data_IF_665919514347
#
_entry.id   IF_665919514347
#
_cell.length_a   1.000
_cell.length_b   1.000
_cell.length_c   1.000
_cell.angle_alpha   90.00
_cell.angle_beta   90.00
_cell.angle_gamma   90.00
#
_symmetry.space_group_name_H-M   'P 1'
#
loop_
_entity.id
_entity.type
_entity.pdbx_description
1 polymer ?
#
# COMPACT_ATOMS: atom_id res chain seq x y z
N UNK A 1 7.00 -3.10 -28.55
CA UNK A 1 7.30 -1.98 -27.76
C UNK A 1 7.09 -1.95 -25.90
N UNK A 2 6.55 -2.50 -26.25
CA UNK A 2 6.03 -2.75 -24.74
C UNK A 2 6.89 -3.99 -23.37
N UNK A 3 8.00 -4.23 -24.16
CA UNK A 3 9.21 -5.00 -23.24
C UNK A 3 10.04 -3.73 -22.91
N UNK A 4 10.45 -2.67 -23.45
CA UNK A 4 11.29 -1.68 -23.14
C UNK A 4 10.67 -0.98 -21.78
N UNK A 5 9.25 -0.60 -21.02
CA UNK A 5 8.70 0.30 -20.19
C UNK A 5 8.85 -0.80 -18.82
N UNK A 6 9.20 -2.25 -19.08
CA UNK A 6 9.37 -2.70 -17.94
C UNK A 6 10.67 -2.43 -16.93
N UNK A 7 12.30 -1.78 -17.43
CA UNK A 7 13.48 -1.54 -17.27
C UNK A 7 14.27 -0.92 -16.73
N UNK A 8 12.72 0.05 -16.19
CA UNK A 8 13.43 1.78 -15.26
C UNK A 8 13.63 1.32 -14.41
N UNK A 9 14.85 1.12 -13.57
CA UNK A 9 15.66 0.69 -12.28
C UNK A 9 15.17 1.00 -11.37
N UNK A 10 14.36 0.13 -10.67
CA UNK A 10 13.91 -0.24 -9.78
C UNK A 10 14.69 -0.29 -8.64
N UNK A 11 15.84 0.59 -8.20
CA UNK A 11 16.64 0.72 -7.71
C UNK A 11 16.11 0.75 -5.83
N UNK A 12 16.25 -0.16 -4.78
CA UNK A 12 15.76 -0.31 -3.80
C UNK A 12 16.59 0.70 -2.66
N UNK A 13 17.69 0.93 -2.84
CA UNK A 13 18.36 2.05 -2.39
C UNK A 13 18.08 4.05 -2.14
N UNK A 14 17.14 4.03 -2.92
CA UNK A 14 16.49 5.29 -3.56
C UNK A 14 15.35 5.62 -2.49
N UNK A 15 14.48 4.52 -2.16
CA UNK A 15 13.21 4.74 -1.66
C UNK A 15 13.69 5.12 -0.04
N UNK A 16 14.82 4.91 0.52
CA UNK A 16 15.40 5.05 1.82
C UNK A 16 15.79 6.32 2.18
N UNK A 17 16.07 7.04 1.24
CA UNK A 17 17.11 8.64 1.53
C UNK A 17 16.55 9.47 1.38
N UNK A 18 15.07 9.42 1.42
CA UNK A 18 14.36 10.66 1.46
C UNK A 18 13.34 11.19 2.56
N UNK A 19 12.34 9.70 2.67
CA UNK A 19 11.53 9.55 3.77
C UNK A 19 12.14 8.78 4.66
N UNK A 20 12.52 9.38 6.06
CA UNK A 20 13.04 8.73 6.80
C UNK A 20 11.93 7.61 7.99
N UNK A 21 12.01 6.55 7.62
CA UNK A 21 10.93 5.67 7.65
C UNK A 21 11.79 4.84 9.03
N UNK A 22 11.15 4.68 10.28
CA UNK A 22 11.01 3.98 11.59
C UNK A 22 11.06 2.30 10.88
N UNK A 23 9.89 2.12 10.32
CA UNK A 23 10.03 0.90 9.78
C UNK A 23 10.60 -0.10 9.18
N UNK A 24 11.02 -1.31 9.04
CA UNK A 24 11.44 -2.23 8.91
C UNK A 24 10.71 -2.70 7.51
N UNK A 25 12.08 -2.60 6.16
CA UNK A 25 11.15 -2.82 4.91
C UNK A 25 12.34 -4.01 4.39
N UNK A 26 11.48 -5.09 4.34
CA UNK A 26 12.10 -6.35 3.53
C UNK A 26 11.45 -6.68 2.37
N UNK A 27 12.22 -7.26 1.10
CA UNK A 27 11.61 -7.50 -0.51
C UNK A 27 11.56 -8.71 -0.15
N UNK A 28 10.45 -9.43 -0.21
CA UNK A 28 10.85 -11.19 -0.20
C UNK A 28 10.72 -12.01 1.09
N UNK A 29 11.32 -12.74 0.56
CA UNK A 29 11.03 -13.62 1.98
C UNK A 29 12.29 -14.25 2.34
N UNK A 30 13.44 -13.69 1.29
CA UNK A 30 15.05 -14.25 1.55
C UNK A 30 15.13 -13.38 2.92
N UNK A 31 16.17 -13.82 3.87
CA UNK A 31 17.17 -13.26 5.03
C UNK A 31 16.49 -12.82 5.69
N UNK A 32 14.35 -13.06 6.35
CA UNK A 32 13.67 -12.68 7.26
C UNK A 32 14.83 -12.56 8.37
N UNK A 33 14.38 -11.90 9.22
CA UNK A 33 14.98 -12.22 10.79
C UNK A 33 13.65 -12.66 11.51
N UNK A 34 14.36 -13.59 12.79
CA UNK A 34 13.21 -13.65 13.81
C UNK A 34 12.79 -12.64 14.23
N UNK A 35 10.68 -13.07 13.78
CA UNK A 35 10.35 -11.92 14.59
C UNK A 35 9.67 -12.05 15.95
N UNK A 36 9.99 -11.44 16.40
CA UNK A 36 9.06 -11.79 18.02
C UNK A 36 7.40 -11.80 18.05
N UNK A 37 7.08 -12.79 18.54
CA UNK A 37 6.10 -12.95 18.60
C UNK A 37 4.63 -12.35 17.76
N UNK A 38 4.84 -12.56 16.32
CA UNK A 38 4.22 -11.48 15.16
C UNK A 38 3.04 -11.50 15.15
N UNK A 39 2.32 -10.47 15.46
CA UNK A 39 0.74 -10.37 14.48
C UNK A 39 1.18 -9.48 13.45
N UNK A 40 0.34 -10.58 11.95
CA UNK A 40 0.71 -9.97 10.55
C UNK A 40 -0.67 -9.95 10.38
N UNK A 41 -0.68 -8.99 8.93
CA UNK A 41 -1.94 -8.95 7.77
C UNK A 41 -1.20 -9.09 6.67
N UNK A 42 -2.15 -9.32 5.81
CA UNK A 42 -2.23 -9.85 3.83
C UNK A 42 -2.75 -9.16 3.74
N UNK A 43 -2.50 -8.41 2.27
CA UNK A 43 -3.05 -7.59 1.18
C UNK A 43 -2.31 -6.27 0.81
N UNK A 44 -3.08 -6.01 -0.55
CA UNK A 44 -2.52 -5.09 -1.39
C UNK A 44 -1.73 -3.81 -0.97
N UNK A 45 -3.10 -3.80 0.16
CA UNK A 45 -3.28 -2.34 0.87
C UNK A 45 -2.79 -0.99 -0.65
N UNK A 46 -3.74 -0.83 -1.19
CA UNK A 46 -3.72 0.04 -2.13
C UNK A 46 -4.79 0.89 -1.71
N UNK A 47 -4.12 2.96 -1.63
CA UNK A 47 -4.80 3.65 -1.07
C UNK A 47 -4.42 3.61 0.86
N UNK A 48 -4.11 2.51 1.38
CA UNK A 48 -4.32 2.08 2.74
C UNK A 48 -5.43 3.04 3.35
N UNK A 49 -6.70 3.00 2.94
CA UNK A 49 -7.74 3.48 3.02
C UNK A 49 -7.89 3.50 4.57
N UNK A 50 -9.28 4.28 5.51
CA UNK A 50 -9.80 3.50 6.51
C UNK A 50 -10.30 2.07 6.87
N UNK A 51 -10.89 1.43 6.04
CA UNK A 51 -10.74 0.60 6.21
C UNK A 51 -9.85 -0.60 6.27
N UNK A 52 -8.92 0.08 5.73
CA UNK A 52 -6.92 -1.07 6.26
C UNK A 52 -7.03 -0.64 7.45
N UNK A 53 -7.04 0.67 8.19
CA UNK A 53 -6.57 1.29 9.15
C UNK A 53 -7.24 0.81 9.99
N UNK A 54 -7.88 0.32 10.13
CA UNK A 54 -8.79 -1.03 11.20
C UNK A 54 -7.87 -2.09 11.23
N UNK A 55 -7.24 -2.95 10.52
CA UNK A 55 -6.69 -4.44 10.28
C UNK A 55 -5.12 -3.78 10.66
N UNK A 56 -4.56 -2.77 10.60
CA UNK A 56 -3.28 -1.96 10.87
C UNK A 56 -3.29 -1.65 12.31
N UNK A 57 -4.39 -1.25 12.90
CA UNK A 57 -4.42 -0.84 14.61
C UNK A 57 -4.79 -1.90 14.81
N UNK A 58 -5.10 -3.16 14.73
CA UNK A 58 -5.44 -4.17 15.38
C UNK A 58 -4.10 -5.06 15.42
N UNK A 59 -3.91 -5.33 14.20
CA UNK A 59 -2.20 -6.08 14.34
C UNK A 59 -1.29 -5.39 15.48
N UNK A 60 -1.45 -4.03 15.49
CA UNK A 60 -0.42 -3.11 16.25
C UNK A 60 -0.65 -3.43 18.12
N UNK A 61 -1.96 -3.75 18.33
CA UNK A 61 -2.71 -3.96 19.50
C UNK A 61 -2.47 -5.06 19.92
N UNK A 62 -2.62 -5.96 19.06
CA UNK A 62 -2.58 -7.78 19.36
C UNK A 62 -1.11 -8.07 19.85
N UNK A 63 0.30 -7.16 19.08
CA UNK A 63 1.71 -7.02 19.20
C UNK A 63 2.04 -6.43 20.05
N UNK A 64 1.38 -5.57 20.66
CA UNK A 64 1.70 -4.99 22.05
C UNK A 64 1.49 -5.59 22.99
N UNK A 65 0.31 -5.70 22.91
CA UNK A 65 -0.45 -6.99 24.13
C UNK A 65 0.26 -8.29 24.78
N UNK A 66 1.62 -8.85 23.68
CA UNK A 66 2.54 -9.89 23.95
C UNK A 66 3.82 -8.89 23.90
N UNK A 67 4.21 -8.03 24.02
CA UNK A 67 5.35 -7.79 23.61
C UNK A 67 5.95 -7.89 22.20
N UNK A 68 5.20 -8.31 21.36
CA UNK A 68 6.00 -8.84 19.99
C UNK A 68 5.66 -7.62 18.77
N UNK A 69 5.88 -7.96 17.43
CA UNK A 69 5.98 -7.09 16.30
C UNK A 69 5.21 -7.38 15.82
N UNK A 70 4.33 -5.87 15.01
CA UNK A 70 3.48 -5.98 13.70
C UNK A 70 3.83 -5.93 12.43
N UNK A 71 3.59 -6.19 11.67
CA UNK A 71 4.00 -7.18 10.29
C UNK A 71 2.47 -7.18 9.01
N UNK A 72 3.16 -6.24 8.26
CA UNK A 72 2.09 -6.31 6.91
C UNK A 72 2.98 -6.85 5.80
N UNK A 73 2.21 -7.77 5.41
CA UNK A 73 2.86 -8.59 3.82
C UNK A 73 1.90 -7.53 2.72
N UNK A 74 2.74 -7.14 1.76
CA UNK A 74 1.98 -6.57 0.70
C UNK A 74 2.86 -7.45 -0.15
N UNK A 75 1.86 -6.78 -2.10
CA UNK A 75 2.37 -7.24 -2.67
C UNK A 75 2.56 -5.88 -3.80
N UNK A 76 4.19 -6.28 -4.76
CA UNK A 76 4.49 -5.28 -5.74
C UNK A 76 5.09 -6.19 -6.89
N UNK A 77 4.49 -6.33 -7.77
CA UNK A 77 3.59 -5.41 -8.35
C UNK A 77 2.46 -5.67 -8.03
N UNK A 78 1.13 -4.65 -7.93
CA UNK A 78 0.02 -4.91 -7.53
C UNK A 78 -0.79 -6.01 -8.06
N UNK A 79 -1.10 -7.35 -7.80
CA UNK A 79 -1.79 -8.51 -8.13
C UNK A 79 -2.53 -8.64 -9.02
N UNK A 80 -3.78 -7.76 -9.54
CA UNK A 80 -4.67 -7.53 -10.80
C UNK A 80 -3.75 -6.74 -11.43
N UNK A 81 -2.36 -6.29 -10.92
CA UNK A 81 -1.71 -5.78 -12.74
C UNK A 81 -1.04 -6.68 -13.19
N UNK A 82 -0.36 -7.45 -12.75
CA UNK A 82 0.64 -8.73 -12.96
C UNK A 82 -0.59 -9.99 -13.28
N UNK A 83 -1.85 -9.94 -12.90
CA UNK A 83 -2.83 -11.02 -13.63
C UNK A 83 -3.61 -10.05 -14.75
N UNK A 84 -2.94 -9.12 -14.66
CA UNK A 84 -3.56 -8.12 -15.63
C UNK A 84 -5.43 -8.22 -15.94
N UNK A 85 -6.23 -8.59 -14.51
CA UNK A 85 -7.74 -8.64 -14.69
C UNK A 85 -7.84 -7.37 -14.57
N UNK A 86 -7.27 -6.08 -14.59
CA UNK A 86 -8.09 -5.06 -15.16
C UNK A 86 -7.41 -4.46 -15.77
N UNK A 87 -7.78 -3.73 -17.21
CA UNK A 87 -7.20 -3.62 -18.53
C UNK A 87 -6.71 -2.14 -18.08
N UNK A 88 -7.19 -1.47 -16.92
CA UNK A 88 -7.04 0.47 -16.80
C UNK A 88 -6.96 0.42 -15.67
N UNK A 89 -6.79 -0.34 -14.65
CA UNK A 89 -6.25 -0.66 -13.10
C UNK A 89 -4.99 0.88 -13.10
N UNK A 90 -5.08 2.15 -11.85
CA UNK A 90 -4.92 3.07 -11.20
C UNK A 90 -4.47 2.67 -10.05
N UNK A 91 -3.17 2.98 -9.46
CA UNK A 91 -3.59 2.84 -8.01
C UNK A 91 -2.98 4.21 -7.71
N UNK A 92 -3.90 3.48 -6.35
CA UNK A 92 -3.96 4.83 -5.65
C UNK A 92 -2.61 5.20 -4.71
N UNK A 93 -1.69 4.41 -4.50
CA UNK A 93 -0.60 4.54 -4.06
C UNK A 93 0.53 3.75 -4.79
N UNK A 94 2.04 4.61 -4.67
CA UNK A 94 2.89 3.81 -5.31
C UNK A 94 3.21 2.84 -4.05
N UNK A 95 4.18 1.95 -4.33
CA UNK A 95 5.15 1.48 -3.23
C UNK A 95 5.61 2.21 -2.02
N UNK A 96 6.52 3.37 -2.82
CA UNK A 96 6.68 4.66 -1.92
C UNK A 96 5.41 5.11 -0.66
N UNK A 97 4.89 5.83 -1.22
CA UNK A 97 3.82 6.45 -0.65
C UNK A 97 2.68 5.12 0.34
N UNK A 98 3.00 3.75 -0.22
CA UNK A 98 2.57 2.89 1.17
C UNK A 98 3.43 2.99 1.98
N UNK A 99 4.59 2.69 2.00
CA UNK A 99 5.65 1.98 2.45
C UNK A 99 5.74 3.89 3.61
N UNK A 100 5.67 4.73 2.89
CA UNK A 100 5.54 6.04 3.91
C UNK A 100 3.91 6.18 5.15
N UNK A 101 3.11 5.33 4.45
CA UNK A 101 1.67 5.60 4.97
C UNK A 101 1.99 4.87 6.40
N UNK A 102 2.09 3.43 5.85
CA UNK A 102 2.43 2.31 7.05
C UNK A 102 3.75 2.81 7.95
N UNK A 103 4.63 3.02 7.76
CA UNK A 103 5.55 4.02 8.60
C UNK A 103 4.69 5.18 9.83
N UNK A 104 3.82 6.09 8.96
CA UNK A 104 3.26 6.86 9.84
C UNK A 104 1.77 6.06 10.84
N UNK A 105 1.27 5.04 10.37
CA UNK A 105 0.34 4.32 10.85
C UNK A 105 1.06 3.48 12.00
N UNK A 106 2.69 3.43 12.24
CA UNK A 106 3.56 3.21 12.93
C UNK A 106 3.24 1.68 13.44
N UNK A 107 3.47 0.66 12.00
CA UNK A 107 3.73 -0.91 11.74
C UNK A 107 5.31 -1.00 11.79
N UNK A 108 5.54 -1.94 12.30
CA UNK A 108 6.80 -2.24 12.95
C UNK A 108 8.02 -3.04 11.99
N UNK A 109 6.93 -3.67 11.06
CA UNK A 109 7.63 -4.87 10.04
C UNK A 109 6.73 -5.14 8.99
N UNK A 110 7.54 -4.05 7.00
CA UNK A 110 6.79 -4.22 6.38
C UNK A 110 7.52 -5.19 5.58
N UNK A 111 6.60 -6.13 4.80
CA UNK A 111 7.21 -7.47 3.72
C UNK A 111 6.54 -7.24 2.66
N UNK A 112 7.35 -7.14 1.71
CA UNK A 112 6.75 -6.53 0.22
C UNK A 112 7.21 -8.19 -0.31
N UNK A 113 6.35 -8.92 -1.02
CA UNK A 113 6.18 -9.99 -1.85
C UNK A 113 6.30 -9.45 -3.29
N UNK A 114 7.51 -9.98 -4.01
CA UNK A 114 7.22 -9.95 -5.50
C UNK A 114 6.52 -10.31 -6.15
N UNK A 115 5.32 -10.43 -6.67
CA UNK A 115 4.08 -10.99 -7.05
C UNK A 115 4.10 -10.70 -8.75
N UNK A 116 4.55 -12.33 -9.24
CA UNK A 116 4.36 -12.78 -10.12
C UNK A 116 3.55 -13.73 -10.66
N UNK A 117 3.78 -14.51 -11.65
CA UNK A 117 2.96 -15.43 -12.08
C UNK A 117 2.91 -16.69 -11.46
N UNK A 118 4.35 -16.49 -11.12
CA UNK A 118 4.78 -18.36 -10.28
C UNK A 118 4.30 -18.11 -9.19
N UNK A 119 4.70 -17.13 -8.35
CA UNK A 119 3.91 -16.96 -7.14
C UNK A 119 2.15 -16.84 -7.03
N UNK A 120 1.83 -16.19 -8.15
CA UNK A 120 0.53 -16.65 -8.16
C UNK A 120 -0.27 -18.27 -8.37
N UNK A 121 0.55 -18.97 -8.23
CA UNK A 121 0.04 -20.52 -8.49
C UNK A 121 0.20 -20.70 -7.43
N UNK A 122 0.53 -20.31 -5.96
CA UNK A 122 0.92 -20.82 -4.79
C UNK A 122 -0.20 -21.51 -4.56
N UNK A 123 -0.78 -22.88 -3.71
CA UNK A 123 -2.20 -22.90 -3.08
C UNK A 123 -2.33 -22.18 -1.85
N UNK A 124 -3.41 -22.03 -1.27
CA UNK A 124 -3.74 -20.98 -0.20
C UNK A 124 -3.21 -22.01 1.16
N UNK A 125 -3.07 -23.27 0.71
CA UNK A 125 -2.63 -24.02 2.42
C UNK A 125 -0.89 -23.89 2.30
N UNK A 126 -0.34 -24.18 1.02
CA UNK A 126 1.05 -23.65 0.98
C UNK A 126 1.46 -22.27 1.33
N UNK A 127 0.85 -21.09 1.17
CA UNK A 127 1.33 -19.75 1.43
C UNK A 127 1.26 -19.93 2.77
N UNK A 128 -0.03 -20.35 3.67
CA UNK A 128 -0.08 -19.90 5.36
C UNK A 128 1.52 -21.28 5.53
N UNK A 129 1.33 -22.32 5.06
CA UNK A 129 2.08 -22.91 5.67
C UNK A 129 3.84 -23.08 5.74
N UNK A 130 4.14 -22.49 4.62
CA UNK A 130 5.42 -22.56 4.05
C UNK A 130 6.04 -20.64 4.00
N UNK A 131 4.93 -19.85 4.04
CA UNK A 131 5.73 -18.44 4.34
C UNK A 131 5.09 -17.59 5.25
N UNK A 132 3.83 -17.76 6.01
CA UNK A 132 3.36 -17.48 6.69
C UNK A 132 3.76 -17.75 8.08
N UNK A 133 4.06 -18.78 8.41
CA UNK A 133 3.86 -19.74 9.08
C UNK A 133 6.10 -20.16 8.94
N UNK A 134 6.35 -20.91 8.60
CA UNK A 134 7.47 -21.13 7.85
C UNK A 134 8.32 -19.89 7.69
N UNK A 135 8.23 -19.01 7.42
CA UNK A 135 9.14 -18.27 6.57
C UNK A 135 8.81 -16.32 7.54
N UNK A 136 8.09 -16.52 8.30
CA UNK A 136 7.59 -14.88 8.96
C UNK A 136 7.40 -15.14 10.31
N UNK A 137 7.03 -16.66 10.80
CA UNK A 137 6.19 -16.69 12.13
C UNK A 137 5.12 -16.68 12.65
N UNK A 138 4.37 -16.24 11.90
CA UNK A 138 3.09 -15.78 12.07
C UNK A 138 2.60 -16.24 13.64
N UNK A 139 2.13 -15.66 14.22
CA UNK A 139 1.43 -16.13 15.91
C UNK A 139 0.16 -15.73 15.85
N UNK A 140 -0.16 -14.29 15.11
CA UNK A 140 -1.35 -13.82 15.00
C UNK A 140 -1.52 -13.07 14.25
N UNK A 141 -3.16 -13.79 12.94
CA UNK A 141 -3.04 -13.30 11.68
C UNK A 141 -4.51 -12.62 11.38
N UNK A 142 -4.52 -11.06 11.20
CA UNK A 142 -5.81 -10.36 11.46
C UNK A 142 -5.93 -10.39 9.57
N UNK A 143 -7.16 -10.63 9.25
CA UNK A 143 -8.00 -10.52 7.90
C UNK A 143 -9.26 -9.63 8.21
N UNK A 144 -9.09 -9.00 6.80
CA UNK A 144 -10.76 -8.42 6.67
C UNK A 144 -11.87 -9.29 6.32
N UNK A 145 -13.07 -8.92 6.60
CA UNK A 145 -14.15 -9.44 5.59
C UNK A 145 -13.81 -9.89 4.54
N UNK A 146 -14.64 -10.96 3.96
CA UNK A 146 -14.20 -11.47 2.73
C UNK A 146 -12.64 -11.62 2.18
N UNK A 147 -11.90 -11.48 3.16
CA UNK A 147 -10.22 -11.64 2.75
C UNK A 147 -10.28 -13.42 1.73
N UNK A 148 -9.37 -13.07 0.57
CA UNK A 148 -9.66 -14.31 -0.15
C UNK A 148 -7.91 -13.65 -0.45
N UNK A 149 -7.25 -15.45 -0.12
CA UNK A 149 -5.77 -15.71 -1.05
C UNK A 149 -5.56 -16.29 -1.81
N UNK A 150 -4.39 -16.75 -1.88
CA UNK A 150 -3.95 -18.09 -2.99
C UNK A 150 -4.37 -18.00 -4.64
N UNK A 151 -3.62 -19.33 -4.76
CA UNK A 151 -4.44 -19.74 -5.94
C UNK A 151 -5.62 -19.41 -6.19
N UNK A 152 -6.84 -18.90 -7.35
CA UNK A 152 -7.10 -18.46 -7.45
C UNK A 152 -8.63 -17.80 -6.17
N UNK A 153 -8.02 -17.60 -5.76
CA UNK A 153 -8.79 -17.03 -4.52
C UNK A 153 -9.46 -18.40 -2.96
N UNK A 154 -8.80 -19.35 -3.49
CA UNK A 154 -9.57 -20.28 -3.18
C UNK A 154 -9.23 -19.72 -1.17
N UNK A 155 -8.04 -19.32 -0.56
CA UNK A 155 -7.72 -18.98 0.65
C UNK A 155 -8.99 -18.21 1.36
N UNK A 156 -9.58 -18.32 2.76
CA UNK A 156 -10.58 -17.61 3.13
C UNK A 156 -10.87 -18.11 4.90
N UNK A 157 -11.31 -16.99 5.14
CA UNK A 157 -11.40 -17.26 6.75
C UNK A 157 -11.92 -18.72 7.35
N UNK A 158 -12.39 -19.39 6.72
CA UNK A 158 -12.48 -20.72 6.91
C UNK A 158 -11.52 -21.72 6.60
N UNK A 159 -10.83 -21.55 5.77
CA UNK A 159 -8.99 -22.51 5.70
C UNK A 159 -8.71 -21.53 6.64
N UNK A 160 -8.29 -20.91 7.01
CA UNK A 160 -7.36 -20.29 8.01
C UNK A 160 -7.98 -20.64 9.63
N UNK A 161 -8.76 -20.73 9.91
CA UNK A 161 -9.77 -21.23 10.19
C UNK A 161 -9.62 -22.78 10.89
N UNK A 162 -9.44 -23.85 10.06
CA UNK A 162 -9.36 -24.82 10.05
C UNK A 162 -8.01 -25.47 10.36
N UNK A 163 -7.00 -24.59 9.43
CA UNK A 163 -5.30 -24.32 9.87
C UNK A 163 -4.84 -24.36 11.36
N UNK A 164 -5.27 -23.15 12.05
CA UNK A 164 -4.98 -22.59 13.49
C UNK A 164 -4.51 -23.70 14.39
N UNK A 165 -5.49 -24.62 14.47
CA UNK A 165 -5.00 -25.92 15.74
C UNK A 165 -3.67 -26.32 15.22
N UNK A 166 -3.55 -26.89 13.50
CA UNK A 166 -2.34 -27.27 13.10
C UNK A 166 -0.89 -26.58 13.33
N UNK A 167 -1.50 -25.78 13.39
CA UNK A 167 0.29 -24.58 12.57
C UNK A 167 0.85 -23.87 14.03
N UNK A 168 -0.97 -23.78 15.08
CA UNK A 168 -0.21 -22.95 16.59
C UNK A 168 -0.62 -21.18 16.23
N UNK A 169 -1.42 -20.87 15.48
CA UNK A 169 -1.40 -19.76 15.44
C UNK A 169 -3.01 -18.99 15.82
N UNK A 170 -3.36 -17.52 15.74
CA UNK A 170 -4.38 -17.32 15.69
C UNK A 170 -5.21 -16.48 14.82
N UNK A 171 -5.94 -16.54 14.48
CA UNK A 171 -6.64 -15.64 13.29
C UNK A 171 -8.26 -14.80 14.28
N UNK A 172 -8.31 -13.86 13.37
CA UNK A 172 -8.98 -13.00 13.83
C UNK A 172 -9.50 -12.38 12.67
N UNK A 173 -10.88 -12.00 12.33
CA UNK A 173 -11.75 -11.54 11.02
C UNK A 173 -12.04 -10.63 11.49
N UNK A 174 -11.80 -8.97 10.81
CA UNK A 174 -12.09 -8.29 11.41
C UNK A 174 -13.69 -7.38 10.39
N UNK A 175 -14.98 -7.12 11.10
CA UNK A 175 -15.86 -7.13 9.97
C UNK A 175 -15.84 -5.90 9.35
N UNK A 176 -16.77 -5.75 8.71
CA UNK A 176 -16.67 -4.96 7.40
C UNK A 176 -16.90 -3.68 7.65
N UNK A 177 -16.35 -2.05 7.24
CA UNK A 177 -16.01 -0.76 7.91
C UNK A 177 -17.17 0.23 6.94
N UNK A 178 -17.79 0.76 7.14
CA UNK A 178 -18.26 2.08 6.27
C UNK A 178 -18.17 3.25 6.71
N UNK A 179 -18.02 3.88 6.00
CA UNK A 179 -17.67 6.03 6.30
C UNK A 179 -18.44 6.80 5.80
N UNK A 180 -19.38 7.24 6.42
CA UNK A 180 -20.21 8.25 6.23
C UNK A 180 -21.83 7.50 5.41
N UNK A 181 -22.33 6.20 5.86
CA UNK A 181 -22.78 5.44 5.24
C UNK A 181 -22.54 4.49 3.68
N UNK A 182 -21.13 4.94 3.29
CA UNK A 182 -20.91 4.46 2.48
C UNK A 182 -19.66 3.64 2.62
N UNK A 183 -20.03 2.31 1.82
CA UNK A 183 -18.77 1.12 1.91
C UNK A 183 -17.42 2.05 1.34
N UNK A 184 -16.52 1.66 2.27
CA UNK A 184 -14.92 1.75 1.80
C UNK A 184 -14.59 1.19 1.16
N UNK A 185 -13.75 1.22 -0.15
CA UNK A 185 -12.75 0.72 -0.88
C UNK A 185 -12.34 1.17 -2.03
N UNK A 186 -10.83 0.69 -2.24
CA UNK A 186 -10.38 1.20 -2.98
C UNK A 186 -10.79 1.45 -4.72
N UNK A 187 -11.67 1.12 -4.99
CA UNK A 187 -12.84 1.09 -6.23
C UNK A 187 -13.47 2.30 -5.89
N UNK A 188 -14.35 2.93 -4.51
CA UNK A 188 -15.12 3.95 -4.30
C UNK A 188 -13.84 5.13 -4.65
N UNK A 189 -12.94 4.84 -3.97
CA UNK A 189 -12.24 5.99 -3.85
C UNK A 189 -11.04 6.47 -5.13
N UNK A 190 -11.56 5.23 -5.81
CA UNK A 190 -11.12 6.07 -7.39
C UNK A 190 -11.88 6.48 -8.48
N UNK A 191 -12.80 6.24 -8.17
CA UNK A 191 -14.36 7.25 -8.75
C UNK A 191 -14.37 8.62 -8.05
N UNK A 192 -14.47 8.50 -6.87
CA UNK A 192 -14.12 9.94 -6.28
C UNK A 192 -12.82 10.60 -6.89
N UNK A 193 -11.78 10.31 -7.34
CA UNK A 193 -10.25 11.28 -7.13
C UNK A 193 -10.78 11.16 -8.72
N UNK A 194 -10.77 10.39 -9.58
CA UNK A 194 -11.56 10.34 -11.60
C UNK A 194 -12.39 11.20 -11.36
N UNK A 195 -13.24 11.36 -10.58
CA UNK A 195 -14.12 13.05 -10.69
C UNK A 195 -13.98 14.26 -9.77
N UNK A 196 -12.58 14.38 -9.21
CA UNK A 196 -12.00 15.31 -8.51
C UNK A 196 -12.61 15.66 -7.18
N UNK A 197 -13.17 14.60 -6.28
CA UNK A 197 -13.82 14.89 -5.71
C UNK A 197 -12.81 14.48 -4.38
N UNK A 198 -11.81 15.57 -4.22
CA UNK A 198 -10.87 15.10 -3.63
C UNK A 198 -10.53 14.75 -2.01
N UNK A 199 -11.59 16.29 -1.40
CA UNK A 199 -12.26 15.79 -0.18
C UNK A 199 -12.71 14.37 0.16
N UNK A 200 -13.86 14.02 -0.53
CA UNK A 200 -14.56 13.08 -0.51
C UNK A 200 -13.26 11.64 0.05
N UNK A 201 -12.32 11.97 -0.99
CA UNK A 201 -10.99 10.83 -1.37
C UNK A 201 -10.57 10.70 0.32
N UNK A 202 -10.06 11.88 0.46
CA UNK A 202 -9.12 12.09 1.64
C UNK A 202 -10.11 11.72 2.83
N UNK A 203 -11.30 11.88 2.97
CA UNK A 203 -12.06 11.41 3.89
C UNK A 203 -12.14 9.96 4.56
N UNK A 204 -12.08 8.84 2.97
CA UNK A 204 -12.44 7.27 2.90
C UNK A 204 -10.89 6.57 3.26
N UNK A 205 -10.02 7.92 2.99
CA UNK A 205 -8.54 7.47 3.05
C UNK A 205 -8.15 7.48 4.74
N UNK A 206 -8.88 8.37 5.12
CA UNK A 206 -8.34 9.37 6.33
C UNK A 206 -6.82 9.69 6.49
N UNK A 207 -6.41 10.20 5.31
CA UNK A 207 -5.21 10.78 5.19
C UNK A 207 -5.31 11.43 3.83
N UNK A 208 -4.75 12.79 3.57
CA UNK A 208 -4.75 13.25 2.27
C UNK A 208 -4.14 12.22 0.90
N UNK A 209 -4.65 12.36 0.21
CA UNK A 209 -4.37 11.93 -1.19
C UNK A 209 -2.66 12.42 -1.99
N UNK A 210 -1.54 11.03 -1.71
CA UNK A 210 -0.77 11.26 -1.96
C UNK A 210 -0.19 11.11 -3.46
N UNK A 211 1.13 11.75 -3.67
CA UNK A 211 1.61 12.26 -4.91
C UNK A 211 3.37 12.11 -4.93
N UNK A 212 3.75 10.90 -4.88
CA UNK A 212 5.48 10.86 -4.83
C UNK A 212 6.21 11.17 -6.23
N UNK A 213 7.17 12.23 -6.39
CA UNK A 213 7.89 11.64 -7.77
C UNK A 213 8.85 13.12 -7.61
N UNK A 214 10.17 12.92 -8.39
CA UNK A 214 10.47 14.02 -8.71
C UNK A 214 10.37 14.85 -9.27
N UNK A 215 10.83 16.28 -9.03
CA UNK A 215 10.58 17.65 -9.32
C UNK A 215 11.41 18.23 -10.03
N UNK A 216 11.36 18.94 -11.16
CA UNK A 216 12.73 19.71 -12.14
C UNK A 216 12.26 20.68 -12.01
N UNK A 217 13.27 21.55 -12.47
CA UNK A 217 13.62 23.54 -12.33
C UNK A 217 12.43 23.59 -12.77
N UNK A 218 11.54 23.42 -13.76
CA UNK A 218 10.56 23.29 -14.55
C UNK A 218 8.77 23.59 -13.63
N UNK A 219 9.22 22.94 -12.69
CA UNK A 219 8.12 22.40 -11.46
C UNK A 219 7.48 20.89 -12.04
N UNK A 220 8.16 20.32 -13.39
CA UNK A 220 7.38 19.26 -13.77
C UNK A 220 7.67 17.84 -12.73
N UNK A 221 6.78 17.19 -12.47
CA UNK A 221 6.88 15.71 -11.50
C UNK A 221 6.72 14.49 -12.43
N UNK A 222 8.03 13.81 -12.00
CA UNK A 222 8.06 12.93 -12.56
C UNK A 222 7.55 11.26 -11.43
N UNK A 223 6.67 10.88 -11.68
CA UNK A 223 6.49 10.02 -10.42
C UNK A 223 6.74 8.44 -10.86
N UNK A 224 7.46 8.19 -10.11
CA UNK A 224 8.27 6.52 -9.81
C UNK A 224 7.08 5.61 -10.17
N UNK A 225 6.04 5.87 -10.23
CA UNK A 225 4.58 5.04 -10.74
C UNK A 225 3.87 5.17 -12.06
N UNK A 226 4.26 4.39 -12.77
CA UNK A 226 3.91 4.62 -14.07
C UNK A 226 1.95 4.46 -14.07
N UNK A 227 1.29 3.71 -12.77
CA UNK A 227 0.09 3.57 -12.98
C UNK A 227 -0.72 4.35 -11.96
N UNK A 228 -0.19 4.96 -11.84
CA UNK A 228 -0.64 6.08 -10.25
C UNK A 228 -1.94 6.98 -10.95
N UNK A 229 -2.71 6.86 -9.90
CA UNK A 229 -3.97 7.71 -10.50
C UNK A 229 -3.89 8.96 -10.14
N UNK A 230 -4.32 9.90 -11.15
CA UNK A 230 -4.14 10.84 -10.90
C UNK A 230 -5.53 12.24 -11.53
N UNK A 231 -5.92 12.98 -10.36
CA UNK A 231 -7.45 13.53 -10.38
C UNK A 231 -7.45 14.11 -12.32
N UNK A 232 -8.20 14.79 -12.52
CA UNK A 232 -9.01 15.52 -13.83
C UNK A 232 -7.76 16.15 -14.12
N UNK A 233 -7.45 16.74 -15.04
CA UNK A 233 -6.83 18.03 -15.35
C UNK A 233 -7.73 19.18 -14.73
N UNK A 234 -6.63 20.14 -13.91
CA UNK A 234 -7.27 21.11 -12.85
C UNK A 234 -5.93 21.79 -12.66
N UNK A 235 -6.11 22.65 -11.34
CA UNK A 235 -5.63 23.05 -10.42
C UNK A 235 -5.70 22.58 -8.96
N UNK A 236 -5.30 21.97 -8.16
CA UNK A 236 -4.98 21.34 -6.89
C UNK A 236 -4.54 22.25 -5.72
N UNK A 237 -5.12 22.96 -4.53
CA UNK A 237 -4.73 23.09 -3.89
C UNK A 237 -4.01 21.90 -2.78
N UNK A 238 -2.40 21.68 -2.64
CA UNK A 238 -1.73 20.85 -1.78
C UNK A 238 -0.63 21.57 -1.25
N UNK A 239 0.21 20.38 -0.17
CA UNK A 239 1.00 20.74 0.32
C UNK A 239 2.29 20.22 0.47
N UNK A 240 3.35 20.75 0.72
CA UNK A 240 4.43 20.30 0.20
C UNK A 240 5.50 20.37 1.23
N UNK A 241 6.25 19.02 2.09
CA UNK A 241 6.59 19.25 3.52
C UNK A 241 5.94 20.00 4.42
N UNK A 242 4.81 20.21 4.71
CA UNK A 242 3.83 21.21 5.21
C UNK A 242 3.42 22.32 5.19
N UNK A 243 3.77 22.99 3.58
CA UNK A 243 3.83 24.02 2.82
C UNK A 243 3.39 24.17 2.10
N UNK A 244 2.08 25.10 1.99
CA UNK A 244 1.14 25.09 0.93
C UNK A 244 1.35 25.48 -0.43
N UNK A 245 0.83 24.79 -1.41
CA UNK A 245 0.97 24.88 -2.69
C UNK A 245 -0.44 24.81 -3.74
N UNK A 246 0.17 24.77 -5.10
CA UNK A 246 -0.99 24.56 -5.96
C UNK A 246 -0.17 23.39 -6.72
N UNK A 247 -0.63 22.39 -7.29
CA UNK A 247 -0.24 21.52 -8.35
C UNK A 247 -1.33 22.08 -9.53
N UNK A 248 -0.71 21.42 -10.80
CA UNK A 248 -1.37 21.53 -11.72
C UNK A 248 -1.66 19.97 -12.24
N UNK A 249 -2.68 19.67 -12.68
CA UNK A 249 -2.36 18.36 -13.52
C UNK A 249 -3.04 18.73 -15.45
N UNK A 250 -2.16 18.63 -15.82
CA UNK A 250 -2.79 19.49 -17.61
C UNK A 250 -3.29 18.26 -17.92
N UNK A 251 -3.80 18.70 -19.34
CA UNK A 251 -4.70 18.12 -20.02
C UNK A 251 -4.21 16.89 -20.67
N UNK A 252 -2.89 16.84 -20.69
CA UNK A 252 -2.16 15.48 -20.81
C UNK A 252 -1.87 14.55 -20.13
N UNK A 253 -2.63 15.01 -18.77
CA UNK A 253 -1.91 14.48 -16.89
C UNK A 253 -1.09 14.39 -17.01
N UNK A 254 0.01 15.20 -16.74
CA UNK A 254 0.97 15.47 -16.46
C UNK A 254 1.24 16.45 -14.86
N UNK A 255 1.70 16.06 -14.26
CA UNK A 255 1.50 16.67 -12.93
C UNK A 255 2.34 17.65 -12.78
N UNK A 256 2.49 18.87 -12.53
CA UNK A 256 2.89 20.04 -12.45
C UNK A 256 3.28 21.32 -11.15
N UNK A 257 4.00 21.12 -10.66
CA UNK A 257 3.73 22.73 -9.38
C UNK A 257 4.24 24.04 -9.69
N UNK A 258 2.82 24.27 -9.83
CA UNK A 258 3.07 25.79 -10.17
C UNK A 258 3.42 26.75 -9.18
N UNK A 259 3.48 26.57 -7.76
CA UNK A 259 4.12 27.60 -6.63
C UNK A 259 3.94 26.60 -5.36
N UNK A 260 4.67 27.14 -4.69
CA UNK A 260 4.40 26.45 -3.16
C UNK A 260 4.76 27.92 -2.21
N UNK A 261 4.63 28.01 -1.04
CA UNK A 261 4.97 28.80 -0.31
C UNK A 261 6.91 28.70 0.09
N UNK A 262 7.37 29.82 -0.41
CA UNK A 262 9.09 30.02 -0.36
C UNK A 262 9.45 29.39 -1.49
N UNK A 263 11.12 28.81 -1.40
CA UNK A 263 11.16 28.57 -3.04
C UNK A 263 11.12 27.32 -3.40
N UNK A 264 10.48 27.35 -4.59
CA UNK A 264 10.56 25.55 -5.56
C UNK A 264 11.26 24.78 -5.24
N UNK A 265 10.52 23.59 -4.71
CA UNK A 265 11.52 21.98 -4.26
C UNK A 265 12.12 21.76 -5.32
N UNK A 266 13.33 21.13 -4.88
CA UNK A 266 13.85 20.46 -6.06
C UNK A 266 14.51 18.95 -5.59
N UNK A 267 14.37 18.36 -6.67
CA UNK A 267 14.74 16.57 -6.13
C UNK A 267 13.52 15.97 -6.14
N UNK A 268 13.05 14.71 -4.75
CA UNK A 268 12.50 13.92 -4.99
C UNK A 268 11.26 14.74 -4.07
N UNK A 269 9.91 14.98 -3.85
CA UNK A 269 8.76 15.26 -2.96
C UNK A 269 7.92 14.40 -2.58
N UNK A 270 7.20 14.52 -1.37
CA UNK A 270 6.12 14.27 -1.30
C UNK A 270 4.84 15.11 -1.54
N UNK A 271 3.79 15.19 -2.14
CA UNK A 271 2.74 16.00 -2.12
C UNK A 271 1.75 15.37 -1.17
N UNK A 272 1.05 16.23 -0.55
CA UNK A 272 -0.50 15.94 -0.02
C UNK A 272 -1.52 16.71 -0.82
N UNK A 273 -2.47 16.32 -1.12
CA UNK A 273 -3.62 16.92 -2.08
C UNK A 273 -4.75 17.27 -0.66
#
# INVERSE_FOLDING_TARGET
FWKRLLTASRNPKRITTIIKVSMRVFHGFENLPSFRSPAATVGSYDGVHSGHRVLLDRIRREAAAVGGESIVLTFDPHPRVTLGTQERLRLLTSLEEKIYLLDRFGIDNLIVIPFDRAFSRIPSESFVKDYLIGKVGVKNLVVGFNHRFGHDKEGDYRLLNGLHDEFGFRVTEIEKQDVDAEKVSSTVIRRLIERGEMNKAARMLSHPYLLAGDVDCAGHIASGEALKLLPPPGEYPVRIEGRPGVLRITAKGTPELLRTAGKMPSGHILIEF
#
